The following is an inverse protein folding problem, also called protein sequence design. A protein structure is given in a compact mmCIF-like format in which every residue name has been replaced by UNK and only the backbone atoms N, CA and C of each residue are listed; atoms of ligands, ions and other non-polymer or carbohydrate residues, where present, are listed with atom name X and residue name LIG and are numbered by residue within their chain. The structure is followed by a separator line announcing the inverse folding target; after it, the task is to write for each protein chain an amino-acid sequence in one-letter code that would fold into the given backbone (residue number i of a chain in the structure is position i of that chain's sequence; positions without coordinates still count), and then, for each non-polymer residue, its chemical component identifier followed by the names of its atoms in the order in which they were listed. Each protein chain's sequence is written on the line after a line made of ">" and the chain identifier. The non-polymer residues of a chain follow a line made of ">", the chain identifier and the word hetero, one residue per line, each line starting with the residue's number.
data_IF_675412505061
#
_entry.id   IF_675412505061
#
_cell.length_a   1.000
_cell.length_b   1.000
_cell.length_c   1.000
_cell.angle_alpha   90.00
_cell.angle_beta   90.00
_cell.angle_gamma   90.00
#
_symmetry.space_group_name_H-M   'P 1'
#
loop_
_entity.id
_entity.type
_entity.pdbx_description
1 polymer ?
#
# COMPACT_ATOMS: atom_id res chain seq x y z
N UNK A 1 -4.21 19.51 12.20
CA UNK A 1 -3.21 18.85 12.78
C UNK A 1 -3.87 17.24 12.62
N UNK A 2 -2.73 16.50 12.08
CA UNK A 2 -3.73 15.11 11.56
C UNK A 2 -3.48 14.60 9.99
N UNK A 3 -2.35 14.93 9.80
CA UNK A 3 -1.43 14.57 8.48
C UNK A 3 -0.70 12.91 8.95
N UNK A 4 -1.48 12.04 9.27
CA UNK A 4 -0.77 10.55 9.10
C UNK A 4 -0.06 10.09 8.04
N UNK A 5 1.36 10.03 7.95
CA UNK A 5 1.64 9.65 6.42
C UNK A 5 1.18 7.51 6.13
N UNK A 6 0.83 7.64 4.90
CA UNK A 6 0.65 6.51 4.36
C UNK A 6 1.66 6.12 3.39
N UNK A 7 1.90 5.14 3.55
CA UNK A 7 2.93 4.30 2.77
C UNK A 7 2.16 3.42 1.83
N UNK A 8 2.19 3.46 0.44
CA UNK A 8 1.83 2.15 -0.69
C UNK A 8 2.95 1.48 -0.77
N UNK A 9 2.36 0.40 -0.90
CA UNK A 9 2.85 -1.11 -0.86
C UNK A 9 2.71 -2.38 -1.72
N UNK A 10 3.02 -3.29 -2.58
CA UNK A 10 3.01 -4.84 -3.15
C UNK A 10 2.78 -5.55 -1.20
N UNK A 11 1.76 -5.74 -0.97
CA UNK A 11 1.47 -6.69 0.14
C UNK A 11 1.26 -8.53 -0.40
N UNK A 12 2.60 -9.10 -0.41
CA UNK A 12 2.96 -10.86 -0.67
C UNK A 12 1.76 -11.27 -0.17
N UNK A 13 1.44 -10.97 0.95
CA UNK A 13 -0.14 -11.85 2.07
C UNK A 13 -0.91 -11.70 0.79
N UNK A 14 -1.43 -10.69 0.75
CA UNK A 14 -2.68 -10.25 -0.36
C UNK A 14 -2.70 -10.20 -1.68
N UNK A 15 -1.41 -10.63 -2.49
CA UNK A 15 -1.05 -10.56 -3.59
C UNK A 15 -1.76 -9.29 -4.32
N UNK A 16 -1.53 -8.17 -3.68
CA UNK A 16 -1.97 -6.84 -3.92
C UNK A 16 -1.38 -5.12 -3.31
N UNK A 17 -1.19 -4.21 -3.95
CA UNK A 17 -1.23 -2.60 -3.58
C UNK A 17 -1.99 -2.53 -2.23
N UNK A 18 -1.41 -1.95 -1.22
CA UNK A 18 -2.21 -1.95 0.00
C UNK A 18 -1.28 -0.46 0.72
N UNK A 19 -1.80 0.63 1.29
CA UNK A 19 -2.03 1.48 1.80
C UNK A 19 -1.86 1.35 3.52
N UNK A 20 -0.41 1.37 3.66
CA UNK A 20 -0.32 1.43 5.18
C UNK A 20 -0.04 2.77 5.92
N UNK A 21 -0.44 2.57 7.58
CA UNK A 21 -0.19 3.68 8.44
C UNK A 21 1.04 3.81 8.87
N UNK A 22 1.65 4.90 9.11
CA UNK A 22 3.18 4.14 9.39
C UNK A 22 3.01 4.92 11.08
N UNK A 23 2.15 5.53 11.33
CA UNK A 23 1.73 5.72 12.77
C UNK A 23 1.51 4.10 13.34
N UNK A 24 1.05 3.23 13.09
CA UNK A 24 0.81 2.14 13.25
C UNK A 24 2.03 0.75 12.98
N UNK A 25 2.92 0.82 12.34
CA UNK A 25 4.23 0.01 12.08
C UNK A 25 4.69 -0.06 13.12
N UNK A 26 4.59 -0.82 13.75
CA UNK A 26 6.02 -1.19 14.91
C UNK A 26 6.89 -1.39 14.43
N UNK A 27 7.57 -1.63 12.92
CA UNK A 27 8.98 -2.33 13.41
C UNK A 27 8.92 -2.69 11.56
N UNK A 28 9.64 -2.64 10.86
CA UNK A 28 10.52 -2.33 9.36
C UNK A 28 11.91 -3.36 8.95
N UNK A 29 12.12 -3.96 8.49
CA UNK A 29 13.37 -4.13 8.40
C UNK A 29 13.63 -4.59 6.96
N UNK A 30 14.69 -4.02 6.01
CA UNK A 30 14.99 -4.08 4.90
C UNK A 30 15.54 -6.15 4.59
N UNK A 31 15.00 -6.51 3.70
CA UNK A 31 15.30 -7.46 3.40
C UNK A 31 16.78 -7.50 1.78
N UNK A 32 17.26 -8.36 1.93
CA UNK A 32 18.05 -8.77 0.77
C UNK A 32 17.57 -8.80 -0.40
N UNK A 33 15.97 -9.47 -0.56
CA UNK A 33 15.44 -9.18 -1.53
C UNK A 33 15.13 -8.17 -2.35
N UNK A 34 15.13 -8.07 -3.52
CA UNK A 34 15.06 -6.68 -4.13
C UNK A 34 13.94 -7.22 -5.58
N UNK A 35 12.74 -6.21 -5.43
CA UNK A 35 12.32 -6.13 -6.28
C UNK A 35 12.55 -4.93 -7.97
N UNK A 36 12.52 -5.26 -9.14
CA UNK A 36 12.10 -4.55 -10.01
C UNK A 36 10.90 -3.10 -9.61
N UNK A 37 11.66 -2.16 -9.43
CA UNK A 37 10.82 -0.85 -8.90
C UNK A 37 9.78 -0.03 -10.27
N UNK A 38 10.63 -0.45 -11.53
CA UNK A 38 9.93 0.06 -12.44
C UNK A 38 8.32 -0.22 -12.83
N UNK A 39 7.85 1.33 -12.78
CA UNK A 39 6.22 1.69 -12.76
C UNK A 39 5.67 1.11 -11.40
N UNK A 40 6.22 0.52 -10.35
CA UNK A 40 5.48 0.53 -9.35
C UNK A 40 4.32 1.42 -8.62
N UNK A 41 4.62 2.86 -8.60
CA UNK A 41 3.73 3.60 -8.56
C UNK A 41 2.71 3.95 -9.36
N UNK A 42 3.02 3.45 -10.98
CA UNK A 42 1.65 3.79 -11.69
C UNK A 42 1.08 2.36 -11.26
N UNK A 43 1.08 1.70 -11.02
CA UNK A 43 0.76 0.06 -10.92
C UNK A 43 -0.52 0.58 -9.32
N UNK A 44 0.58 0.89 -8.33
CA UNK A 44 -0.54 1.57 -7.60
C UNK A 44 -1.40 2.62 -7.67
N UNK A 45 -1.06 3.55 -8.41
CA UNK A 45 -2.73 4.20 -8.67
C UNK A 45 -3.60 3.63 -9.40
N UNK A 46 -3.17 2.61 -10.09
CA UNK A 46 -4.07 2.23 -10.79
C UNK A 46 -4.90 1.12 -10.15
N UNK A 47 -4.40 0.47 -8.54
CA UNK A 47 -4.79 -0.34 -8.05
C UNK A 47 -5.46 0.70 -6.85
N UNK A 48 -5.66 1.72 -6.25
CA UNK A 48 -5.97 2.81 -5.46
C UNK A 48 -7.09 2.70 -6.30
N UNK A 49 -7.20 3.41 -7.61
CA UNK A 49 -8.24 3.98 -8.17
C UNK A 49 -9.45 2.87 -8.17
N UNK A 50 -9.59 1.51 -8.27
CA UNK A 50 -10.19 0.29 -8.21
C UNK A 50 -10.81 0.52 -6.45
N UNK A 51 -9.82 0.71 -5.75
CA UNK A 51 -10.72 0.42 -3.92
C UNK A 51 -11.42 1.53 -3.90
N UNK A 52 -11.31 2.67 -4.66
CA UNK A 52 -12.35 3.57 -4.30
C UNK A 52 -13.67 3.73 -4.94
N UNK A 53 -13.89 2.55 -5.86
CA UNK A 53 -15.06 2.31 -7.15
C UNK A 53 -15.95 0.78 -5.84
N UNK A 54 -15.43 0.45 -5.00
CA UNK A 54 -15.78 -0.45 -4.70
C UNK A 54 -16.43 0.18 -3.10
N UNK A 55 -18.10 0.25 -3.67
CA UNK A 55 -19.34 0.61 -2.29
C UNK A 55 -18.38 0.00 -1.07
N UNK A 56 -18.10 1.45 0.30
CA UNK A 56 -18.00 0.61 1.00
C UNK A 56 -18.76 -0.42 2.00
N UNK A 57 -18.20 -1.56 2.21
CA UNK A 57 -18.74 -2.72 2.69
C UNK A 57 -19.62 -2.34 4.21
N UNK A 58 -20.76 -1.83 3.98
CA UNK A 58 -21.42 -1.79 5.10
C UNK A 58 -21.33 -2.78 5.97
N UNK A 59 -20.86 -2.29 7.56
CA UNK A 59 -20.44 -3.21 9.09
C UNK A 59 -20.28 -2.70 10.03
#
# INVERSE_FOLDING_TARGET
>A
WGQTWTLGAWCELRGDFRSFRLDRIASSSTLDAHFDGAGMLARYLRSVRQQDDEPAATG
#
